data_IF_604595728296
#
_entry.id   IF_604595728296
#
_cell.length_a   1.000
_cell.length_b   1.000
_cell.length_c   1.000
_cell.angle_alpha   90.00
_cell.angle_beta   90.00
_cell.angle_gamma   90.00
#
_symmetry.space_group_name_H-M   'P 1'
#
loop_
_entity.id
_entity.type
_entity.pdbx_description
1 polymer ?
#
# COMPACT_ATOMS: atom_id res chain seq x y z
N UNK A 1 -20.22 16.97 10.59
CA UNK A 1 -18.73 16.02 9.88
C UNK A 1 -19.84 14.57 10.35
N UNK A 2 -20.54 13.92 9.82
CA UNK A 2 -20.46 12.23 10.12
C UNK A 2 -19.43 11.44 10.71
N UNK A 3 -19.68 10.72 12.13
CA UNK A 3 -19.18 9.96 12.86
C UNK A 3 -18.25 9.04 11.67
N UNK A 4 -18.05 8.77 10.73
CA UNK A 4 -17.18 8.47 9.57
C UNK A 4 -16.25 9.55 9.15
N UNK A 5 -16.83 10.57 8.77
CA UNK A 5 -15.76 11.41 8.96
C UNK A 5 -14.49 11.67 9.63
N UNK A 6 -14.95 11.78 11.45
CA UNK A 6 -13.88 11.93 12.31
C UNK A 6 -13.28 10.48 12.52
N UNK A 7 -13.27 9.31 11.50
CA UNK A 7 -12.51 8.31 11.86
C UNK A 7 -11.45 8.24 10.68
N UNK A 8 -11.58 8.90 9.57
CA UNK A 8 -10.57 9.19 8.42
C UNK A 8 -9.47 10.02 8.73
N UNK A 9 -8.66 9.69 9.71
CA UNK A 9 -7.65 10.81 10.00
C UNK A 9 -6.43 10.67 8.95
N UNK A 10 -6.08 9.73 8.27
CA UNK A 10 -5.27 9.94 7.19
C UNK A 10 -5.96 10.84 5.69
N UNK A 11 -7.08 10.27 5.64
CA UNK A 11 -7.61 11.20 5.00
C UNK A 11 -7.99 12.14 5.20
N UNK A 12 -8.29 13.27 5.53
CA UNK A 12 -7.92 14.46 6.42
C UNK A 12 -6.48 14.57 6.21
N UNK A 13 -4.97 13.98 6.68
CA UNK A 13 -3.81 14.25 6.20
C UNK A 13 -4.02 14.60 4.74
N UNK A 14 -4.56 13.72 4.03
CA UNK A 14 -4.12 13.72 2.87
C UNK A 14 -5.17 15.19 2.17
N UNK A 15 -5.76 15.22 2.59
CA UNK A 15 -6.78 16.41 2.08
C UNK A 15 -6.41 17.41 2.30
N UNK A 16 -5.66 17.74 3.36
CA UNK A 16 -5.00 19.04 4.36
C UNK A 16 -3.62 19.16 3.26
N UNK A 17 -2.99 17.94 3.10
CA UNK A 17 -1.49 18.26 1.90
C UNK A 17 -1.98 18.85 0.65
N UNK A 18 -2.40 17.97 -0.03
CA UNK A 18 -3.13 18.87 -1.46
C UNK A 18 -3.65 20.05 -1.43
N UNK A 19 -4.39 20.73 -0.29
CA UNK A 19 -4.53 21.82 -0.18
C UNK A 19 -3.77 23.07 0.47
N UNK A 20 -2.02 22.31 0.59
CA UNK A 20 -1.22 23.21 1.06
C UNK A 20 -0.63 23.14 2.53
N UNK A 21 -1.27 22.38 3.18
CA UNK A 21 -0.94 21.75 4.79
C UNK A 21 0.42 20.52 4.30
N UNK A 22 1.51 21.24 5.52
CA UNK A 22 2.56 20.71 5.81
C UNK A 22 2.53 19.53 6.90
N UNK A 23 1.90 19.54 7.90
CA UNK A 23 2.09 18.82 9.09
C UNK A 23 2.09 17.35 8.67
N UNK A 24 3.27 16.36 9.23
CA UNK A 24 2.70 15.08 9.04
C UNK A 24 1.43 14.29 9.57
N UNK A 25 0.89 13.24 9.32
CA UNK A 25 0.01 12.40 10.46
C UNK A 25 1.04 12.13 11.22
N UNK A 26 0.32 11.27 12.21
CA UNK A 26 0.89 10.45 13.41
C UNK A 26 0.37 9.10 13.14
N UNK A 27 1.52 8.59 13.85
CA UNK A 27 0.95 6.74 13.69
C UNK A 27 1.38 6.50 15.26
N UNK A 28 0.05 5.88 15.71
CA UNK A 28 0.11 5.55 16.93
C UNK A 28 0.02 3.71 16.65
N UNK A 29 1.25 3.24 17.91
CA UNK A 29 0.90 1.64 17.93
C UNK A 29 0.13 1.35 18.75
N UNK A 30 -0.32 -0.08 18.74
CA UNK A 30 -0.90 -0.38 20.10
C UNK A 30 -0.43 -0.44 21.51
N UNK A 31 1.06 -0.33 21.47
CA UNK A 31 1.82 -0.29 22.80
C UNK A 31 1.97 1.12 23.27
N UNK A 32 1.39 1.93 22.86
CA UNK A 32 1.40 3.16 22.67
C UNK A 32 2.87 4.56 22.42
N UNK A 33 3.53 3.56 21.29
CA UNK A 33 4.84 4.07 21.05
C UNK A 33 4.28 5.03 19.66
N UNK A 34 4.57 6.37 19.46
CA UNK A 34 4.14 7.06 18.53
C UNK A 34 5.03 7.75 17.68
N UNK A 35 5.01 7.94 16.17
CA UNK A 35 5.92 9.04 15.77
C UNK A 35 5.04 9.68 14.52
N UNK A 36 5.78 10.62 13.95
CA UNK A 36 5.68 11.07 13.05
C UNK A 36 5.36 10.25 11.83
N UNK A 37 4.38 10.24 10.81
CA UNK A 37 4.13 9.66 9.68
C UNK A 37 5.22 10.18 8.79
N UNK A 38 4.64 9.57 7.05
CA UNK A 38 5.69 10.05 5.83
C UNK A 38 5.82 11.36 5.28
N UNK A 39 4.49 11.94 6.10
CA UNK A 39 4.26 13.32 5.44
C UNK A 39 3.98 13.62 4.38
N UNK A 40 3.53 14.72 3.53
CA UNK A 40 2.98 15.73 2.14
C UNK A 40 4.45 14.96 1.11
N UNK A 41 5.30 15.39 2.05
CA UNK A 41 6.90 15.34 1.07
C UNK A 41 7.04 14.02 0.26
N UNK A 42 5.85 12.76 1.00
CA UNK A 42 6.75 11.28 0.46
C UNK A 42 5.28 11.21 -0.74
N UNK A 43 3.98 11.61 0.32
CA UNK A 43 2.64 11.33 -0.49
C UNK A 43 2.35 12.07 -2.10
N UNK A 44 3.06 12.97 -1.80
CA UNK A 44 3.22 13.95 -3.12
C UNK A 44 3.62 13.98 -3.73
N UNK A 45 4.74 13.73 -3.30
CA UNK A 45 6.48 13.18 -4.12
C UNK A 45 5.84 13.06 -5.89
N UNK A 46 6.98 13.91 -6.83
CA UNK A 46 6.85 13.40 -7.71
C UNK A 46 8.24 12.11 -8.17
N UNK A 47 7.78 11.12 -9.59
CA UNK A 47 9.00 10.37 -9.32
C UNK A 47 10.40 10.15 -8.91
N UNK A 48 10.85 11.62 -9.12
CA UNK A 48 12.31 11.53 -8.57
C UNK A 48 12.37 11.30 -7.11
N UNK A 49 11.92 11.51 -6.83
CA UNK A 49 11.83 11.28 -4.97
C UNK A 49 10.89 10.21 -4.43
N UNK A 50 11.11 9.02 -5.69
CA UNK A 50 10.43 7.86 -4.72
C UNK A 50 11.78 7.09 -4.95
N UNK A 51 10.91 5.55 -3.72
CA UNK A 51 12.24 5.09 -3.76
C UNK A 51 12.75 4.36 -5.47
N UNK A 52 13.87 3.67 -5.19
CA UNK A 52 14.75 3.18 -6.44
C UNK A 52 14.09 2.22 -7.23
N UNK A 53 13.05 0.87 -6.11
CA UNK A 53 12.91 0.04 -6.10
C UNK A 53 11.40 0.28 -6.90
N UNK A 54 10.64 0.65 -6.56
CA UNK A 54 9.29 1.30 -7.51
C UNK A 54 9.35 2.22 -8.63
N UNK A 55 10.60 3.23 -8.81
CA UNK A 55 10.85 3.68 -10.36
C UNK A 55 11.13 2.43 -11.22
N UNK A 56 12.56 1.47 -10.93
CA UNK A 56 12.70 0.64 -11.71
C UNK A 56 11.41 -0.64 -11.74
N UNK A 57 10.73 -0.83 -10.83
CA UNK A 57 9.08 -1.64 -11.34
C UNK A 57 8.09 -1.16 -12.15
N UNK A 58 8.62 0.44 -12.56
CA UNK A 58 7.45 0.63 -13.45
C UNK A 58 7.50 0.55 -14.81
N UNK A 59 8.96 0.42 -14.75
CA UNK A 59 9.12 0.37 -16.21
C UNK A 59 8.67 -1.24 -16.47
N UNK A 60 8.12 -1.98 -15.93
CA UNK A 60 7.58 -3.10 -16.29
C UNK A 60 5.91 -3.30 -16.22
N UNK A 61 5.96 -2.18 -15.72
CA UNK A 61 3.80 -1.70 -16.06
C UNK A 61 3.43 -1.54 -17.22
N UNK A 62 2.29 -2.17 -17.76
CA UNK A 62 1.85 -2.47 -18.76
C UNK A 62 0.61 -2.31 -18.99
N UNK A 63 -0.01 -1.90 -19.93
CA UNK A 63 -1.87 -1.82 -20.69
C UNK A 63 -2.63 -1.29 -19.53
N UNK A 64 -3.74 -1.85 -18.92
CA UNK A 64 -4.85 -0.76 -17.99
C UNK A 64 -3.83 -1.52 -16.79
N UNK A 65 -4.22 -0.53 -16.12
CA UNK A 65 -3.31 -0.60 -14.73
C UNK A 65 -4.19 0.14 -13.44
N UNK A 66 -4.16 -0.93 -12.03
CA UNK A 66 -4.85 -0.63 -10.89
C UNK A 66 -3.89 -0.10 -9.98
N UNK A 67 -4.24 0.97 -9.50
CA UNK A 67 -3.02 1.43 -8.38
C UNK A 67 -3.82 1.70 -6.83
N UNK A 68 -3.63 0.44 -6.14
CA UNK A 68 -4.43 -0.06 -5.32
C UNK A 68 -3.70 0.61 -4.08
N UNK A 69 -4.59 1.30 -3.20
CA UNK A 69 -4.19 2.33 -2.14
C UNK A 69 -3.50 3.53 -2.67
N UNK A 70 -4.22 4.32 -3.73
CA UNK A 70 -3.47 5.29 -4.28
C UNK A 70 -3.26 6.60 -3.81
N UNK A 71 -3.84 6.50 -2.39
CA UNK A 71 -3.76 7.85 -1.51
C UNK A 71 -4.03 8.90 -2.28
N UNK A 72 -2.97 9.96 -2.29
CA UNK A 72 -2.73 11.38 -3.26
C UNK A 72 -3.16 11.07 -4.57
N UNK A 73 -2.78 9.75 -5.38
CA UNK A 73 -2.87 9.54 -6.74
C UNK A 73 -1.41 9.76 -6.94
N UNK A 74 -0.12 9.58 -6.62
CA UNK A 74 1.06 9.86 -6.94
C UNK A 74 1.87 9.10 -8.00
N UNK A 75 1.12 7.79 -8.46
CA UNK A 75 1.47 6.96 -9.07
C UNK A 75 0.15 7.10 -9.99
N UNK A 76 -0.94 6.79 -9.80
CA UNK A 76 -1.60 6.99 -10.83
C UNK A 76 -1.63 8.45 -11.52
N UNK A 77 -1.35 9.57 -11.27
CA UNK A 77 -1.01 10.85 -12.09
C UNK A 77 0.31 10.43 -12.54
N UNK A 78 1.01 9.97 -12.26
CA UNK A 78 2.61 9.60 -13.03
C UNK A 78 2.22 8.71 -14.24
N UNK A 79 1.54 8.18 -13.81
CA UNK A 79 1.24 6.89 -15.34
C UNK A 79 0.30 7.78 -15.95
N UNK A 80 -0.77 8.58 -15.75
CA UNK A 80 -1.41 9.01 -16.79
C UNK A 80 -0.90 10.08 -17.77
N UNK A 81 0.20 10.89 -16.93
CA UNK A 81 0.54 11.43 -17.66
C UNK A 81 1.64 11.23 -18.84
N UNK A 82 1.94 10.00 -18.69
CA UNK A 82 2.88 9.05 -19.84
C UNK A 82 1.78 8.37 -21.02
N UNK A 83 0.24 8.23 -20.44
CA UNK A 83 -0.68 7.89 -21.63
C UNK A 83 -1.35 6.55 -21.19
N UNK A 84 -1.02 5.91 -20.13
CA UNK A 84 -1.65 5.05 -19.33
C UNK A 84 -2.63 4.78 -18.44
N UNK A 85 -3.67 4.02 -19.47
CA UNK A 85 -5.18 4.04 -18.84
C UNK A 85 -5.02 3.80 -17.49
N UNK A 86 -4.94 4.08 -16.27
CA UNK A 86 -5.01 4.13 -14.91
C UNK A 86 -6.30 4.56 -14.20
N UNK A 87 -6.75 3.54 -13.10
CA UNK A 87 -7.69 3.52 -12.07
C UNK A 87 -6.83 3.65 -10.58
N UNK A 88 -7.02 4.80 -10.18
CA UNK A 88 -6.59 5.04 -8.58
C UNK A 88 -7.79 4.12 -7.83
N UNK A 89 -7.61 3.66 -6.64
CA UNK A 89 -8.59 3.08 -5.79
C UNK A 89 -8.16 3.26 -4.30
N UNK A 90 -8.65 3.81 -3.37
CA UNK A 90 -8.56 4.22 -2.14
C UNK A 90 -9.80 4.12 -1.14
N UNK A 91 -9.79 3.51 0.04
CA UNK A 91 -10.78 3.30 0.63
C UNK A 91 -11.43 4.55 1.73
N UNK A 92 -10.24 5.60 1.90
CA UNK A 92 -11.00 6.88 2.10
C UNK A 92 -11.54 7.43 1.59
N UNK A 93 -12.20 7.97 1.54
CA UNK A 93 -13.23 9.14 0.88
C UNK A 93 -12.39 10.50 0.82
N UNK A 94 -11.62 10.74 1.63
CA UNK A 94 -11.00 12.10 1.22
C UNK A 94 -9.98 12.19 0.68
N UNK A 95 -9.22 10.72 1.10
CA UNK A 95 -7.63 10.80 0.02
C UNK A 95 -8.20 10.32 -1.63
N UNK A 96 -9.17 9.60 -1.84
CA UNK A 96 -10.06 9.68 -2.96
C UNK A 96 -10.69 10.61 -3.50
N UNK A 97 -10.75 12.04 -3.13
CA UNK A 97 -10.89 13.42 -3.52
C UNK A 97 -10.19 13.56 -3.74
N UNK A 98 -9.07 14.01 -2.72
CA UNK A 98 -7.69 14.46 -2.96
C UNK A 98 -7.04 14.04 -4.18
N UNK A 99 -6.97 12.64 -4.79
CA UNK A 99 -6.50 12.53 -5.82
C UNK A 99 -7.15 12.71 -7.34
N UNK A 100 -9.03 13.05 -6.90
CA UNK A 100 -9.74 13.07 -8.11
C UNK A 100 -9.07 14.93 -8.15
N UNK A 101 -8.98 15.45 -7.48
CA UNK A 101 -8.55 17.76 -7.17
C UNK A 101 -7.03 17.49 -7.73
N UNK A 102 -6.34 16.76 -7.69
CA UNK A 102 -4.89 16.69 -8.07
C UNK A 102 -4.82 16.42 -9.80
N UNK A 103 -6.30 15.71 -10.25
CA UNK A 103 -6.02 15.25 -11.43
C UNK A 103 -6.19 13.96 -11.92
N UNK A 104 -6.24 13.03 -10.98
CA UNK A 104 -6.52 12.14 -11.67
C UNK A 104 -8.30 11.80 -12.22
N UNK A 105 -7.97 11.16 -12.97
CA UNK A 105 -9.66 10.89 -13.91
C UNK A 105 -10.26 9.83 -13.39
N UNK A 106 -9.96 8.70 -13.08
CA UNK A 106 -10.73 7.69 -12.45
C UNK A 106 -10.36 7.06 -11.31
N UNK A 107 -11.18 7.21 -10.03
CA UNK A 107 -10.62 7.00 -8.73
C UNK A 107 -12.24 6.14 -8.09
N UNK A 108 -11.85 5.37 -7.44
CA UNK A 108 -12.81 4.38 -7.45
C UNK A 108 -12.71 4.20 -5.66
N UNK A 109 -13.52 4.62 -4.64
CA UNK A 109 -13.41 4.71 -3.43
C UNK A 109 -14.64 3.42 -2.96
N UNK A 110 -13.63 2.73 -2.77
CA UNK A 110 -13.92 1.59 -2.00
C UNK A 110 -12.82 0.68 -1.68
N UNK A 111 -12.88 -0.07 -0.74
CA UNK A 111 -11.98 -1.18 -0.05
C UNK A 111 -11.43 -2.19 -0.99
N UNK A 112 -10.34 -2.94 -0.68
CA UNK A 112 -9.68 -3.95 -1.47
C UNK A 112 -10.75 -5.24 -1.33
N UNK A 113 -11.13 -5.91 -0.23
CA UNK A 113 -12.18 -6.72 -0.39
C UNK A 113 -13.57 -6.69 -1.70
N UNK A 114 -14.02 -5.54 -1.55
CA UNK A 114 -15.00 -4.99 -2.64
C UNK A 114 -14.22 -4.92 -4.03
N UNK A 115 -13.09 -5.28 -4.52
CA UNK A 115 -12.51 -5.12 -5.83
C UNK A 115 -13.19 -6.39 -6.75
N UNK A 116 -13.45 -7.53 -6.01
CA UNK A 116 -14.14 -8.45 -6.47
C UNK A 116 -13.42 -8.97 -8.18
N UNK A 117 -14.48 -9.21 -9.19
CA UNK A 117 -14.37 -9.45 -10.48
C UNK A 117 -13.88 -8.49 -11.26
N UNK A 118 -13.41 -7.37 -10.73
CA UNK A 118 -13.06 -5.33 -11.23
C UNK A 118 -11.83 -6.03 -11.96
N UNK A 119 -10.79 -6.94 -10.75
CA UNK A 119 -9.49 -7.21 -10.78
C UNK A 119 -8.97 -7.84 -12.32
N UNK A 120 -10.00 -8.21 -12.72
CA UNK A 120 -10.09 -9.12 -14.06
C UNK A 120 -9.67 -7.85 -15.31
N UNK A 121 -10.32 -6.88 -15.50
CA UNK A 121 -9.95 -5.57 -16.53
C UNK A 121 -8.55 -5.25 -16.25
N UNK A 122 -7.76 -5.48 -15.56
CA UNK A 122 -6.43 -5.02 -15.60
C UNK A 122 -5.49 -5.76 -16.01
N UNK A 123 -4.51 -5.58 -16.38
CA UNK A 123 -3.01 -5.85 -17.07
C UNK A 123 -1.91 -5.97 -16.59
N UNK A 124 -1.97 -4.83 -15.44
CA UNK A 124 -1.17 -4.37 -13.86
C UNK A 124 -2.03 -3.61 -12.67
N UNK A 125 -1.63 -4.42 -11.56
CA UNK A 125 -2.02 -4.10 -10.48
C UNK A 125 -0.78 -3.72 -9.29
N UNK A 126 -0.79 -2.26 -9.25
CA UNK A 126 0.24 -1.82 -8.66
C UNK A 126 -0.15 -1.49 -7.03
N UNK A 127 0.58 -2.12 -5.97
CA UNK A 127 0.38 -1.41 -4.28
C UNK A 127 2.05 -0.94 -3.85
N UNK A 128 2.36 0.24 -4.01
CA UNK A 128 3.51 0.81 -3.75
C UNK A 128 3.32 1.47 -2.39
N UNK A 129 4.02 2.12 -1.68
CA UNK A 129 4.32 2.65 -0.60
C UNK A 129 4.19 1.80 0.45
N UNK A 130 4.46 0.41 0.47
CA UNK A 130 4.13 -0.71 1.71
C UNK A 130 2.79 -1.18 1.44
N UNK A 131 2.22 -1.19 0.17
CA UNK A 131 0.76 -1.31 0.14
C UNK A 131 0.54 -2.70 0.24
N UNK A 132 1.31 -3.85 0.18
CA UNK A 132 1.17 -5.07 0.56
C UNK A 132 0.24 -5.52 2.08
N UNK A 133 0.93 -4.44 2.79
CA UNK A 133 -0.11 -4.41 4.62
C UNK A 133 -1.19 -4.05 3.80
N UNK A 134 -1.99 -3.88 3.53
CA UNK A 134 -3.73 -3.74 3.35
C UNK A 134 -4.15 -5.00 3.13
N UNK A 135 -3.24 -6.57 3.06
CA UNK A 135 -4.16 -7.67 3.33
C UNK A 135 -3.75 -8.19 4.79
N UNK A 136 -3.11 -7.24 5.53
CA UNK A 136 -3.42 -7.13 7.08
C UNK A 136 -2.66 -8.28 7.81
N UNK A 137 -3.14 -9.32 7.44
CA UNK A 137 -2.35 -11.02 7.35
C UNK A 137 -1.84 -11.85 6.53
N UNK A 138 -1.02 -12.54 6.80
CA UNK A 138 -0.70 -13.58 5.74
C UNK A 138 -1.99 -14.62 5.01
N UNK A 139 -2.63 -14.82 6.11
CA UNK A 139 -3.83 -15.74 5.41
C UNK A 139 -4.85 -14.85 4.66
N UNK A 140 -4.83 -13.55 5.20
CA UNK A 140 -5.95 -12.75 3.78
C UNK A 140 -4.99 -12.62 3.38
N UNK A 141 -3.78 -12.78 2.93
CA UNK A 141 -2.49 -12.20 1.75
C UNK A 141 -2.86 -13.28 0.62
N UNK A 142 -3.03 -14.63 1.22
CA UNK A 142 -3.00 -15.82 0.74
C UNK A 142 -3.85 -16.23 -0.17
N UNK A 143 -5.44 -15.75 0.94
CA UNK A 143 -6.62 -16.06 0.21
C UNK A 143 -7.19 -14.81 -1.04
N UNK A 144 -6.72 -13.58 -0.71
CA UNK A 144 -7.36 -12.91 -2.16
C UNK A 144 -6.19 -13.00 -2.82
N UNK A 145 -5.63 -13.31 -3.17
CA UNK A 145 -4.17 -13.36 -4.43
C UNK A 145 -4.18 -14.24 -4.98
N UNK A 146 -4.88 -15.68 -4.08
CA UNK A 146 -5.73 -16.76 -5.08
C UNK A 146 -7.08 -16.63 -5.63
N UNK A 147 -7.54 -15.46 -4.92
CA UNK A 147 -9.18 -15.69 -5.79
C UNK A 147 -8.88 -14.48 -7.05
N UNK A 148 -7.62 -13.79 -6.73
CA UNK A 148 -6.99 -12.48 -8.26
C UNK A 148 -6.62 -13.51 -9.25
N UNK A 149 -5.96 -14.67 -8.83
CA UNK A 149 -5.68 -15.37 -9.80
C UNK A 149 -6.55 -15.79 -10.58
N UNK A 150 -7.91 -16.60 -10.30
CA UNK A 150 -8.63 -17.02 -11.12
C UNK A 150 -9.04 -15.94 -11.69
N UNK A 151 -9.62 -14.39 -11.31
CA UNK A 151 -9.95 -13.72 -11.96
C UNK A 151 -9.52 -12.44 -12.67
N UNK A 152 -8.13 -12.50 -12.44
CA UNK A 152 -7.21 -11.56 -13.13
C UNK A 152 -6.70 -12.14 -14.51
N UNK A 153 -6.87 -11.64 -15.42
CA UNK A 153 -5.84 -12.05 -17.09
C UNK A 153 -4.69 -13.07 -16.77
N UNK A 154 -4.89 -13.79 -18.08
CA UNK A 154 -3.53 -14.98 -17.83
C UNK A 154 -2.21 -13.71 -18.24
N UNK A 155 -2.23 -12.98 -18.70
CA UNK A 155 -0.58 -12.15 -18.87
C UNK A 155 -1.04 -10.98 -17.71
N UNK A 156 -1.75 -10.77 -16.69
CA UNK A 156 -1.66 -9.80 -15.27
C UNK A 156 -0.49 -9.42 -15.01
N UNK A 157 0.23 -8.39 -14.49
CA UNK A 157 1.03 -8.51 -13.54
C UNK A 157 0.71 -8.20 -12.38
N UNK A 158 1.32 -8.13 -11.42
CA UNK A 158 1.22 -7.82 -9.69
C UNK A 158 2.82 -7.04 -9.46
N UNK A 159 3.17 -5.59 -8.92
CA UNK A 159 3.59 -4.94 -8.24
C UNK A 159 3.67 -5.19 -6.98
N UNK A 160 4.11 -5.24 -6.00
CA UNK A 160 3.84 -5.93 -4.44
C UNK A 160 5.32 -5.13 -3.79
N UNK A 161 4.74 -4.12 -2.73
CA UNK A 161 5.84 -3.52 -2.33
C UNK A 161 5.73 -3.78 -0.65
N UNK A 162 6.79 -3.89 -0.31
CA UNK A 162 6.88 -4.04 1.17
C UNK A 162 7.97 -4.24 1.85
N UNK A 163 8.62 -3.98 3.30
CA UNK A 163 9.67 -4.03 3.69
C UNK A 163 10.06 -4.95 4.59
N UNK A 164 11.19 -5.33 4.92
CA UNK A 164 11.56 -6.43 5.74
C UNK A 164 12.00 -5.76 7.10
N UNK A 165 10.61 -5.72 8.11
CA UNK A 165 11.01 -6.01 9.43
C UNK A 165 11.78 -6.29 9.97
N UNK A 166 12.63 -7.54 9.71
CA UNK A 166 13.77 -8.02 10.57
C UNK A 166 14.64 -7.02 10.30
N UNK A 167 15.26 -6.56 9.05
CA UNK A 167 16.01 -5.19 8.93
C UNK A 167 16.21 -3.86 9.34
N UNK A 168 15.32 -2.98 10.00
CA UNK A 168 15.11 -2.53 10.42
C UNK A 168 14.08 -1.29 9.66
N UNK A 169 13.82 -1.78 8.23
CA UNK A 169 13.23 -0.79 7.20
C UNK A 169 12.28 -0.38 7.07
N UNK A 170 11.46 -0.86 8.21
CA UNK A 170 9.83 -1.10 8.02
C UNK A 170 9.80 0.04 8.88
N UNK A 171 8.75 0.86 8.30
CA UNK A 171 8.49 2.42 9.48
C UNK A 171 7.11 1.95 10.71
N UNK A 172 7.72 2.67 11.44
CA UNK A 172 6.91 2.12 12.70
C UNK A 172 7.11 0.99 13.90
N UNK A 173 8.32 0.58 13.27
CA UNK A 173 9.11 -0.95 13.50
C UNK A 173 10.25 -1.29 14.06
N UNK A 174 10.09 -1.49 15.44
CA UNK A 174 11.45 -2.00 16.11
C UNK A 174 11.69 -3.35 16.67
N UNK A 175 13.16 -3.94 17.06
CA UNK A 175 13.21 -5.18 17.58
C UNK A 175 12.19 -5.87 18.55
N UNK A 176 11.88 -4.68 19.32
CA UNK A 176 10.97 -5.03 20.58
C UNK A 176 9.64 -5.40 20.35
N UNK A 177 9.22 -4.54 19.05
CA UNK A 177 7.69 -4.67 19.11
C UNK A 177 7.35 -6.26 17.88
N UNK A 178 8.50 -6.27 16.63
CA UNK A 178 8.70 -7.49 16.46
C UNK A 178 8.95 -8.44 17.53
N UNK A 179 9.63 -8.74 18.32
CA UNK A 179 9.81 -9.93 19.83
C UNK A 179 8.25 -10.22 20.29
N UNK A 180 7.71 -8.99 20.63
CA UNK A 180 6.47 -9.21 21.31
C UNK A 180 5.28 -9.83 20.49
N UNK A 181 5.33 -9.64 18.96
CA UNK A 181 4.26 -10.20 17.92
C UNK A 181 4.90 -11.71 18.54
N UNK A 182 5.86 -12.10 17.84
CA UNK A 182 6.63 -13.43 18.34
C UNK A 182 6.07 -14.22 19.42
N UNK A 183 6.28 -13.37 20.68
CA UNK A 183 5.73 -14.18 21.94
C UNK A 183 4.24 -14.11 22.02
N UNK A 184 3.53 -13.05 21.74
CA UNK A 184 2.16 -13.42 21.23
C UNK A 184 1.54 -14.41 20.39
N UNK A 185 2.50 -14.89 18.98
CA UNK A 185 2.20 -16.07 18.69
C UNK A 185 1.31 -15.09 17.16
N UNK A 186 1.87 -13.70 16.97
CA UNK A 186 1.74 -12.85 15.89
C UNK A 186 3.09 -12.94 14.64
N UNK A 187 2.18 -13.05 13.10
CA UNK A 187 3.39 -12.68 12.43
C UNK A 187 3.88 -11.97 12.94
N UNK A 188 5.48 -12.01 13.04
CA UNK A 188 6.35 -10.93 13.23
C UNK A 188 6.64 -9.71 12.76
N UNK A 189 6.27 -9.49 11.16
CA UNK A 189 5.86 -8.11 10.69
C UNK A 189 4.40 -7.34 10.75
N UNK A 190 4.00 -7.83 11.63
CA UNK A 190 2.24 -7.29 11.55
C UNK A 190 2.32 -6.50 12.53
N UNK A 191 2.18 -4.75 11.71
CA UNK A 191 1.86 -3.72 12.91
C UNK A 191 0.07 -3.43 12.79
N UNK A 192 0.06 -2.97 14.31
CA UNK A 192 -1.76 -2.50 14.71
C UNK A 192 -1.12 -1.37 15.00
N UNK A 193 -1.61 -0.86 14.40
CA UNK A 193 -1.44 1.43 14.37
C UNK A 193 -3.02 1.82 14.38
N UNK A 194 -3.02 3.10 14.51
CA UNK A 194 -3.90 4.19 14.20
C UNK A 194 -3.55 5.44 13.25
N UNK A 195 -3.70 5.93 12.97
CA UNK A 195 -3.62 7.54 11.96
C UNK A 195 -4.14 8.19 13.89
N UNK A 196 -3.53 9.36 13.73
CA UNK A 196 -4.05 10.77 14.39
C UNK A 196 -3.68 11.68 13.21
N UNK A 197 -4.72 13.06 13.22
CA UNK A 197 -4.47 13.97 12.17
C UNK A 197 -5.13 14.99 12.63
N UNK A 198 -4.48 15.96 13.73
CA UNK A 198 -5.09 17.38 14.52
C UNK A 198 -5.91 16.25 15.25
N UNK A 199 -7.33 17.20 15.32
CA UNK A 199 -8.44 16.63 16.13
C UNK A 199 -8.94 14.92 15.79
N UNK A 200 -8.86 14.67 14.85
CA UNK A 200 -9.04 13.27 13.85
C UNK A 200 -8.17 11.68 14.48
N UNK A 201 -9.24 11.20 14.86
CA UNK A 201 -8.71 9.45 15.30
C UNK A 201 -9.18 8.78 14.58
N UNK A 202 -7.91 8.19 13.92
CA UNK A 202 -8.53 6.74 13.11
C UNK A 202 -8.70 5.49 13.43
N UNK A 203 -9.74 4.55 13.26
CA UNK A 203 -9.86 3.37 13.73
C UNK A 203 -8.44 2.35 13.75
N UNK A 204 -8.31 1.55 14.63
CA UNK A 204 -6.97 0.53 15.26
C UNK A 204 -7.38 -0.32 13.63
N UNK A 205 -6.26 -0.12 12.61
CA UNK A 205 -5.71 -1.06 11.65
C UNK A 205 -4.63 -2.30 12.01
N UNK A 206 -4.94 -3.07 11.10
CA UNK A 206 -3.74 -3.87 10.98
C UNK A 206 -2.82 -3.72 9.68
N UNK A 207 -1.27 -3.60 9.80
CA UNK A 207 -0.47 -3.41 8.31
C UNK A 207 0.40 -4.50 8.79
N UNK A 208 0.65 -5.04 7.47
CA UNK A 208 1.72 -6.58 7.41
C UNK A 208 2.93 -5.88 6.50
N UNK A 209 4.25 -6.00 7.43
CA UNK A 209 4.93 -6.06 6.75
C UNK A 209 6.01 -7.47 6.45
N UNK A 210 6.63 -7.81 5.37
CA UNK A 210 6.88 -9.14 4.94
C UNK A 210 7.96 -8.92 4.21
N UNK A 211 9.08 -10.15 4.81
CA UNK A 211 10.91 -9.76 4.02
C UNK A 211 10.52 -10.75 2.80
N UNK A 212 10.85 -10.93 1.67
CA UNK A 212 10.97 -11.26 0.50
C UNK A 212 10.36 -13.11 0.58
N UNK A 213 11.16 -13.78 1.28
CA UNK A 213 11.44 -14.75 1.83
C UNK A 213 9.51 -15.40 2.45
N UNK A 214 9.38 -14.54 3.25
CA UNK A 214 7.83 -14.84 3.93
C UNK A 214 6.97 -14.41 2.45
N UNK A 215 7.07 -13.27 1.48
CA UNK A 215 6.04 -13.03 0.58
C UNK A 215 6.32 -14.38 -0.22
N UNK A 216 7.47 -15.12 -0.56
CA UNK A 216 7.25 -16.70 -1.21
C UNK A 216 6.18 -17.40 -0.67
N UNK A 217 6.83 -17.38 0.81
CA UNK A 217 6.03 -18.38 1.26
C UNK A 217 4.37 -18.39 1.53
N UNK A 218 3.68 -17.17 1.17
CA UNK A 218 2.41 -16.71 1.42
C UNK A 218 1.80 -16.85 -0.36
N UNK A 219 2.45 -16.79 -1.23
CA UNK A 219 2.07 -17.13 -2.99
C UNK A 219 2.15 -18.41 -2.78
N UNK A 220 2.58 -20.07 -2.07
CA UNK A 220 2.74 -20.99 -2.27
C UNK A 220 1.10 -21.01 -2.69
N UNK A 221 0.64 -22.09 -3.68
CA UNK A 221 -0.16 -22.22 -4.01
C UNK A 221 -1.29 -21.42 -4.11
N UNK A 222 -1.38 -19.83 -4.37
CA UNK A 222 -1.81 -18.92 -5.17
C UNK A 222 -1.94 -18.65 -6.72
N UNK A 223 -1.09 -19.17 -7.29
CA UNK A 223 -0.91 -19.32 -8.59
C UNK A 223 -0.64 -18.16 -8.92
N UNK A 224 0.14 -17.16 -8.40
CA UNK A 224 1.44 -16.49 -8.35
C UNK A 224 2.61 -17.24 -7.92
N UNK A 225 3.54 -16.04 -8.61
CA UNK A 225 4.90 -16.54 -8.43
C UNK A 225 5.81 -15.35 -8.93
N UNK A 226 6.79 -15.27 -7.74
CA UNK A 226 7.49 -13.85 -7.50
C UNK A 226 8.96 -13.99 -8.70
N UNK A 227 8.55 -13.65 -9.80
CA UNK A 227 9.63 -13.41 -11.12
C UNK A 227 10.76 -12.20 -10.78
N UNK A 228 10.26 -11.80 -10.24
CA UNK A 228 11.59 -10.53 -10.24
C UNK A 228 11.27 -9.65 -8.96
N UNK A 229 12.38 -8.97 -8.21
CA UNK A 229 12.47 -8.39 -6.84
C UNK A 229 13.24 -6.99 -7.74
N UNK A 230 13.31 -6.16 -6.97
CA UNK A 230 13.51 -4.36 -7.02
C UNK A 230 13.65 -3.82 -5.86
N UNK A 231 14.94 -3.64 -5.75
CA UNK A 231 15.76 -2.85 -4.34
C UNK A 231 15.68 -4.21 -2.92
N UNK A 232 17.05 -4.16 -3.65
CA UNK A 232 18.01 -5.88 -2.75
C UNK A 232 18.37 -5.21 -1.44
N UNK A 233 18.37 -3.22 -1.06
CA UNK A 233 19.42 -2.93 0.00
C UNK A 233 18.46 -3.34 1.11
N UNK A 234 19.24 -3.89 2.00
CA UNK A 234 19.01 -4.00 3.73
C UNK A 234 19.05 -2.89 4.27
N UNK A 235 17.05 -2.69 4.89
CA UNK A 235 16.94 -1.73 5.39
C UNK A 235 15.91 -0.91 4.30
N UNK A 236 15.92 -0.69 3.29
CA UNK A 236 15.09 -0.18 1.89
C UNK A 236 13.78 -1.28 1.90
N UNK A 237 12.58 -0.56 1.49
CA UNK A 237 11.76 -1.33 0.81
C UNK A 237 11.88 -1.54 -0.60
N UNK A 238 11.32 -3.09 -0.80
CA UNK A 238 11.13 -3.65 -1.91
C UNK A 238 9.82 -3.92 -2.94
N UNK A 239 10.00 -4.01 -3.96
CA UNK A 239 8.97 -4.60 -4.99
C UNK A 239 8.99 -5.92 -5.56
N UNK A 240 7.68 -6.32 -5.40
CA UNK A 240 8.08 -7.96 -6.37
C UNK A 240 7.23 -7.50 -7.35
N UNK A 241 7.62 -8.07 -8.45
CA UNK A 241 6.93 -8.52 -9.47
C UNK A 241 6.65 -9.51 -9.52
N UNK A 242 5.29 -10.15 -9.26
CA UNK A 242 4.27 -11.86 -9.62
C UNK A 242 4.06 -11.20 -10.82
N UNK A 243 4.11 -12.61 -11.13
CA UNK A 243 3.35 -13.15 -12.53
C UNK A 243 2.63 -14.52 -12.10
N UNK A 244 1.47 -14.93 -13.49
CA UNK A 244 0.78 -15.71 -12.61
C UNK A 244 1.90 -17.17 -13.39
N UNK A 245 1.19 -18.30 -12.73
CA UNK A 245 1.90 -19.43 -13.31
C UNK A 245 1.85 -20.64 -14.21
#
# INVERSE_FOLDING_TARGET
MSATETSDAFGHAVWDWVNGGTIPEIVERDDGYTEEGAGPEVYLAGASGWPSAERQALRYVRGRVLDLGCGAGRVALHLQMRGVDVVGLDASRLAARAARLRGVETVWCTSLERLGARIGGFDSIVLFGNNFGLFETPDCAHRQLREWARLAKPTARIFMESSNAYGGGAPGFDRTYYRRNRENGRPPGELRARYRYGDAVGGWFTWLFVSQAEMRDILRGTGWHQSRVFGTRLGEPYVALLEKD
#
